data_IF_599286142519
#
_entry.id   IF_599286142519
#
_cell.length_a   1.000
_cell.length_b   1.000
_cell.length_c   1.000
_cell.angle_alpha   90.00
_cell.angle_beta   90.00
_cell.angle_gamma   90.00
#
_symmetry.space_group_name_H-M   'P 1'
#
loop_
_entity.id
_entity.type
_entity.pdbx_description
1 polymer ?
#
# COMPACT_ATOMS: atom_id res chain seq x y z
N UNK A 1 11.33 16.22 -7.80
CA UNK A 1 11.94 14.24 -8.89
C UNK A 1 10.71 14.09 -8.45
N UNK A 2 10.47 13.73 -10.23
CA UNK A 2 9.33 13.20 -10.29
C UNK A 2 9.50 11.57 -11.01
N UNK A 3 8.67 10.70 -9.21
CA UNK A 3 8.96 9.26 -9.21
C UNK A 3 7.80 8.76 -10.41
N UNK A 4 8.32 7.89 -10.93
CA UNK A 4 7.65 7.08 -12.35
C UNK A 4 7.18 5.90 -11.57
N UNK A 5 6.05 6.00 -10.09
CA UNK A 5 5.31 5.11 -9.74
C UNK A 5 4.22 4.14 -10.83
N UNK A 6 5.21 2.93 -10.33
CA UNK A 6 4.38 1.43 -11.64
C UNK A 6 2.46 1.89 -11.43
N UNK A 7 2.03 0.96 -11.96
CA UNK A 7 0.23 1.27 -12.20
C UNK A 7 -0.02 0.95 -10.85
N UNK A 8 0.36 -0.44 -10.40
CA UNK A 8 -0.22 -0.87 -9.13
C UNK A 8 -0.48 0.22 -8.54
N UNK A 9 1.11 0.76 -7.90
CA UNK A 9 1.34 1.52 -6.58
C UNK A 9 0.40 2.94 -6.95
N UNK A 10 0.34 3.67 -7.90
CA UNK A 10 -0.33 4.74 -9.01
C UNK A 10 -2.33 4.38 -8.63
N UNK A 11 -2.33 3.26 -8.45
CA UNK A 11 -3.67 2.15 -8.21
C UNK A 11 -4.31 2.61 -6.78
N UNK A 12 -3.17 1.94 -5.83
CA UNK A 12 -3.76 1.81 -4.69
C UNK A 12 -3.11 3.34 -3.93
N UNK A 13 -2.70 4.63 -4.40
CA UNK A 13 -2.77 5.59 -3.77
C UNK A 13 -4.14 6.39 -4.24
N UNK A 14 -4.48 5.72 -5.26
CA UNK A 14 -5.78 6.90 -5.64
C UNK A 14 -7.08 6.30 -5.14
N UNK A 15 -6.78 5.06 -4.48
CA UNK A 15 -7.84 4.01 -3.46
C UNK A 15 -7.73 4.79 -1.67
N UNK A 16 -6.55 5.04 -1.41
CA UNK A 16 -6.16 5.50 0.28
C UNK A 16 -6.45 7.20 0.15
N UNK A 17 -6.23 7.72 -0.75
CA UNK A 17 -6.30 9.32 -0.97
C UNK A 17 -7.79 9.86 -0.04
N UNK A 18 -8.67 9.16 -0.66
CA UNK A 18 -9.89 10.11 -0.39
C UNK A 18 -10.00 9.42 1.31
N UNK A 19 -9.17 8.20 1.71
CA UNK A 19 -9.33 8.14 3.16
C UNK A 19 -8.51 8.79 4.06
N UNK A 20 -7.27 8.87 3.29
CA UNK A 20 -6.32 10.11 3.95
C UNK A 20 -6.59 11.32 4.09
N UNK A 21 -7.79 12.28 3.06
CA UNK A 21 -8.31 13.73 3.18
C UNK A 21 -9.33 12.85 4.16
N UNK A 22 -10.08 12.14 4.51
CA UNK A 22 -11.31 11.91 5.47
C UNK A 22 -10.79 12.80 6.79
N UNK A 23 -9.60 11.78 7.61
CA UNK A 23 -9.21 11.51 8.38
C UNK A 23 -8.28 12.29 8.72
N UNK A 24 -7.85 13.45 7.80
CA UNK A 24 -6.52 14.56 7.90
C UNK A 24 -7.62 15.93 8.27
N UNK A 25 -8.93 15.60 8.00
CA UNK A 25 -10.01 16.83 8.58
C UNK A 25 -10.11 17.20 9.74
N UNK A 26 -9.56 16.59 10.48
CA UNK A 26 -9.69 17.40 12.51
C UNK A 26 -8.53 17.31 12.50
N UNK A 27 -7.49 17.53 11.83
CA UNK A 27 -6.01 18.39 12.10
C UNK A 27 -5.93 19.56 11.58
N UNK A 28 -4.59 20.12 12.33
CA UNK A 28 -4.34 21.92 11.84
C UNK A 28 -4.27 21.77 10.77
N UNK A 29 -5.00 22.57 10.12
CA UNK A 29 -5.03 23.05 8.64
C UNK A 29 -3.00 23.41 7.53
N UNK A 30 -2.16 23.70 8.69
CA UNK A 30 -0.95 23.92 8.39
C UNK A 30 -0.07 22.70 8.34
N UNK A 31 -0.84 21.50 8.75
CA UNK A 31 0.23 19.86 9.10
C UNK A 31 -0.44 19.18 8.03
N UNK A 32 -1.65 19.52 7.26
CA UNK A 32 -2.25 18.27 6.71
C UNK A 32 -1.69 17.99 5.33
N UNK A 33 -1.22 19.19 4.40
CA UNK A 33 -0.21 18.89 3.12
C UNK A 33 1.31 17.41 3.43
N UNK A 34 1.83 18.03 5.00
CA UNK A 34 2.98 17.48 4.91
C UNK A 34 2.62 16.25 5.57
N UNK A 35 1.19 15.90 6.32
CA UNK A 35 1.00 14.84 6.84
C UNK A 35 0.59 14.37 5.67
N UNK A 36 -0.65 14.61 4.97
CA UNK A 36 -0.64 13.80 3.65
C UNK A 36 0.16 13.33 2.77
N UNK A 37 1.58 14.12 2.71
CA UNK A 37 2.44 13.59 2.01
C UNK A 37 3.11 12.53 2.77
N UNK A 38 3.26 12.70 4.23
CA UNK A 38 4.01 11.42 4.98
C UNK A 38 3.29 9.87 4.75
N UNK A 39 2.00 10.09 4.62
CA UNK A 39 1.24 8.75 5.16
C UNK A 39 0.93 8.50 3.50
N UNK A 40 0.91 9.10 2.58
CA UNK A 40 1.46 8.48 1.40
C UNK A 40 2.99 7.63 0.95
N UNK A 41 4.16 8.82 1.14
CA UNK A 41 5.03 7.25 1.60
C UNK A 41 5.16 6.87 2.28
N UNK A 42 4.43 6.52 3.35
CA UNK A 42 4.71 5.14 4.10
C UNK A 42 3.79 4.15 3.34
N UNK A 43 2.81 4.51 2.66
CA UNK A 43 1.53 3.95 1.95
C UNK A 43 2.72 3.22 1.12
N UNK A 44 3.27 3.87 0.24
CA UNK A 44 4.20 3.48 -1.12
C UNK A 44 5.33 2.21 -0.37
N UNK A 45 6.25 2.62 0.93
CA UNK A 45 6.51 1.67 1.14
C UNK A 45 6.48 0.20 1.42
N UNK A 46 5.03 0.18 2.29
CA UNK A 46 4.33 -0.98 2.68
C UNK A 46 3.90 -1.57 1.38
N UNK A 47 3.71 -1.15 -0.16
CA UNK A 47 3.10 -1.53 -1.15
C UNK A 47 4.45 -2.34 -1.52
N UNK A 48 5.72 -2.06 -1.91
CA UNK A 48 7.08 -2.43 -2.18
C UNK A 48 7.33 -3.49 -1.00
N UNK A 49 6.70 -3.60 0.22
CA UNK A 49 6.99 -4.75 0.64
C UNK A 49 6.10 -5.99 0.90
N UNK A 50 4.76 -5.57 0.52
CA UNK A 50 4.15 -6.44 0.12
C UNK A 50 4.43 -6.78 -1.31
N UNK A 51 4.62 -6.03 -2.63
CA UNK A 51 5.05 -6.95 -3.98
C UNK A 51 6.34 -7.98 -3.46
N UNK A 52 7.37 -7.40 -2.94
CA UNK A 52 8.18 -8.13 -2.66
C UNK A 52 8.01 -9.41 -1.57
N UNK A 53 6.81 -9.18 -1.09
CA UNK A 53 6.73 -10.45 -0.10
C UNK A 53 6.37 -11.85 -1.20
N UNK A 54 7.02 -12.78 -1.16
CA UNK A 54 6.79 -13.88 -2.09
C UNK A 54 6.16 -14.88 -1.09
N UNK A 55 5.13 -14.37 -0.24
CA UNK A 55 4.07 -15.32 0.24
C UNK A 55 2.90 -15.87 -0.54
N UNK A 56 3.14 -16.85 -0.42
CA UNK A 56 2.00 -17.84 -1.32
C UNK A 56 0.17 -17.09 -0.68
N UNK A 57 -0.31 -17.06 -1.88
CA UNK A 57 -1.78 -16.65 -1.42
C UNK A 57 -2.34 -17.77 -0.97
N UNK A 58 -3.47 -17.43 -0.76
CA UNK A 58 -3.87 -18.86 0.12
C UNK A 58 -4.42 -19.96 -0.27
N UNK A 59 -4.33 -19.82 -1.79
CA UNK A 59 -4.54 -21.02 -2.88
C UNK A 59 -3.85 -21.79 -2.80
N UNK A 60 -2.00 -21.04 -3.30
CA UNK A 60 -1.19 -21.41 -3.15
C UNK A 60 -0.34 -22.20 -2.30
N UNK A 61 -1.09 -21.64 -1.14
CA UNK A 61 -0.68 -22.25 0.26
C UNK A 61 -0.97 -23.79 0.26
N UNK A 62 -2.25 -23.85 0.18
CA UNK A 62 -3.31 -25.21 0.41
C UNK A 62 -2.38 -26.24 -0.82
N UNK A 63 -2.32 -25.39 -2.08
CA UNK A 63 -1.16 -26.32 -3.38
C UNK A 63 -0.15 -26.96 -2.65
N UNK A 64 0.55 -26.32 -2.18
CA UNK A 64 1.76 -26.20 -1.42
C UNK A 64 1.86 -27.63 -0.24
N UNK A 65 1.10 -27.06 0.23
CA UNK A 65 0.53 -28.19 1.58
C UNK A 65 0.06 -29.41 0.85
N UNK A 66 -1.00 -29.85 0.39
CA UNK A 66 -1.01 -30.78 -0.57
C UNK A 66 0.37 -31.61 -1.12
N UNK A 67 0.80 -30.90 -2.15
CA UNK A 67 1.72 -31.44 -3.02
C UNK A 67 3.06 -31.82 -2.36
N UNK A 68 3.06 -31.00 -0.92
CA UNK A 68 3.74 -31.70 -0.03
C UNK A 68 3.78 -33.47 1.06
N UNK A 69 2.93 -33.93 0.35
CA UNK A 69 2.15 -35.00 1.34
C UNK A 69 2.35 -36.40 0.40
N UNK A 70 2.77 -36.65 -0.48
CA UNK A 70 3.23 -37.78 -1.19
C UNK A 70 4.83 -38.08 -0.70
#
# INVERSE_FOLDING_TARGET
MCQNFDKDTVYFLNQIDPIIRKHLKETDINERDDLSQDIKFKVIDKIEVIKNDNAPNFIEYIKEKIDSKD
#
